data_IF_244020408270
#
_entry.id   IF_244020408270
#
_cell.length_a   1.000
_cell.length_b   1.000
_cell.length_c   1.000
_cell.angle_alpha   90.00
_cell.angle_beta   90.00
_cell.angle_gamma   90.00
#
_symmetry.space_group_name_H-M   'P 1'
#
loop_
_entity.id
_entity.type
_entity.pdbx_description
1 polymer ?
#
# COMPACT_ATOMS: atom_id res chain seq x y z
N UNK A 1 5.06 -4.36 -6.34
CA UNK A 1 4.00 -4.34 -5.58
C UNK A 1 2.81 -3.75 -5.68
N UNK A 2 1.79 -4.17 -5.31
CA UNK A 2 0.47 -3.76 -5.88
C UNK A 2 -0.37 -4.07 -4.89
N UNK A 3 -1.67 -3.09 -4.09
CA UNK A 3 -2.60 -3.43 -3.79
C UNK A 3 -3.43 -4.48 -4.46
N UNK A 4 -4.30 -5.18 -3.30
CA UNK A 4 -5.64 -6.42 -3.83
C UNK A 4 -6.21 -6.29 -3.28
N UNK A 5 -7.77 -6.88 -3.76
CA UNK A 5 -9.14 -6.66 -3.11
C UNK A 5 -9.22 -7.52 -2.29
N UNK A 6 -9.71 -7.34 -1.65
CA UNK A 6 -9.67 -7.98 0.35
C UNK A 6 -10.22 -9.73 -0.34
N UNK A 7 -9.38 -10.58 0.61
CA UNK A 7 -9.67 -12.05 0.18
C UNK A 7 -8.82 -12.52 -0.96
N UNK A 8 -8.07 -11.71 -1.43
CA UNK A 8 -6.49 -11.93 -2.84
C UNK A 8 -6.00 -12.97 -1.80
N UNK A 9 -5.21 -12.82 -0.47
CA UNK A 9 -4.20 -13.17 -0.16
C UNK A 9 -3.10 -12.75 -0.56
N UNK A 10 -2.01 -13.38 0.15
CA UNK A 10 -0.38 -12.69 -0.05
C UNK A 10 -0.05 -13.59 -1.13
N UNK A 11 -0.13 -13.09 -2.30
CA UNK A 11 0.43 -13.57 -3.58
C UNK A 11 2.35 -13.03 -3.84
N UNK A 12 3.30 -13.78 -3.48
CA UNK A 12 4.62 -12.80 -3.71
C UNK A 12 5.39 -14.45 -3.46
N UNK A 13 6.56 -14.12 -4.01
CA UNK A 13 7.54 -15.07 -3.66
C UNK A 13 8.19 -15.15 -1.63
N UNK A 14 8.25 -16.40 -1.72
CA UNK A 14 8.62 -16.98 -0.05
C UNK A 14 9.02 -16.19 0.79
N UNK A 15 10.36 -15.38 -0.03
CA UNK A 15 11.39 -14.64 0.41
C UNK A 15 10.52 -13.18 1.13
N UNK A 16 9.77 -12.47 0.20
CA UNK A 16 8.71 -11.39 -0.05
C UNK A 16 7.79 -11.76 0.67
N UNK A 17 7.04 -13.11 1.21
CA UNK A 17 5.79 -13.64 1.68
C UNK A 17 6.16 -13.49 3.08
N UNK A 18 6.91 -13.92 3.50
CA UNK A 18 7.51 -13.83 5.22
C UNK A 18 7.19 -12.29 5.39
N UNK A 19 7.75 -11.37 4.63
CA UNK A 19 7.92 -10.45 4.99
C UNK A 19 6.56 -9.61 5.15
N UNK A 20 5.62 -9.64 4.25
CA UNK A 20 4.76 -9.20 4.50
C UNK A 20 3.37 -9.78 5.29
N UNK A 21 3.52 -10.79 5.63
CA UNK A 21 3.20 -12.10 6.89
C UNK A 21 3.55 -11.06 7.77
N UNK A 22 5.17 -11.01 8.00
CA UNK A 22 5.22 -10.35 9.47
C UNK A 22 5.14 -8.72 9.77
N UNK A 23 4.29 -8.13 8.81
CA UNK A 23 3.99 -6.92 8.75
C UNK A 23 2.29 -6.89 8.63
N UNK A 24 1.74 -7.87 9.03
CA UNK A 24 0.42 -8.11 8.60
C UNK A 24 -0.41 -7.56 7.51
N UNK A 25 0.48 -7.61 6.62
CA UNK A 25 -0.43 -7.45 5.33
C UNK A 25 -0.89 -8.92 4.67
N UNK A 26 -2.42 -8.28 4.40
CA UNK A 26 -3.20 -9.45 4.29
C UNK A 26 -3.54 -9.75 2.67
N UNK A 27 -3.39 -9.06 1.93
CA UNK A 27 -3.87 -8.48 0.68
C UNK A 27 -2.54 -7.95 -0.60
N UNK A 28 -1.94 -8.34 -1.09
CA UNK A 28 -0.97 -8.33 -1.73
C UNK A 28 -0.72 -8.96 -3.03
N UNK A 29 -0.28 -8.18 -3.96
CA UNK A 29 0.07 -9.03 -5.46
C UNK A 29 1.76 -8.33 -5.28
N UNK A 30 3.12 -9.00 -5.35
CA UNK A 30 3.92 -9.06 -5.80
C UNK A 30 5.13 -10.02 -6.16
N UNK A 31 5.56 -9.37 -7.57
CA UNK A 31 6.24 -10.02 -8.11
C UNK A 31 8.17 -9.71 -8.33
N UNK A 32 9.03 -10.31 -7.74
CA UNK A 32 10.10 -10.03 -8.36
C UNK A 32 10.66 -10.18 -9.80
N UNK A 33 11.37 -8.83 -10.31
CA UNK A 33 11.42 -8.50 -11.55
C UNK A 33 13.07 -8.60 -11.63
N UNK A 34 13.75 -9.21 -12.35
CA UNK A 34 15.35 -8.97 -12.01
C UNK A 34 16.27 -10.74 -11.41
N UNK A 35 16.65 -9.97 -9.91
CA UNK A 35 16.83 -11.23 -9.44
C UNK A 35 15.92 -12.06 -8.31
N UNK A 36 16.30 -13.64 -8.39
CA UNK A 36 15.92 -14.54 -7.40
C UNK A 36 16.60 -14.44 -6.26
N UNK A 37 17.79 -14.05 -6.02
CA UNK A 37 18.10 -14.32 -4.61
C UNK A 37 17.62 -13.58 -3.54
N UNK A 38 17.32 -14.80 -2.64
CA UNK A 38 16.45 -14.42 -1.34
C UNK A 38 16.73 -12.67 -0.92
N UNK A 39 17.91 -12.61 -0.45
CA UNK A 39 18.24 -11.47 0.37
C UNK A 39 18.42 -10.13 -0.26
N UNK A 40 18.37 -9.99 -1.77
CA UNK A 40 18.22 -9.25 -2.89
C UNK A 40 16.80 -8.48 -2.94
N UNK A 41 16.06 -9.77 -2.77
CA UNK A 41 14.31 -9.75 -2.80
C UNK A 41 13.58 -9.07 -1.44
N UNK A 42 14.44 -9.43 -0.41
CA UNK A 42 14.18 -8.52 1.24
C UNK A 42 14.13 -7.23 0.94
N UNK A 43 15.40 -6.91 0.65
CA UNK A 43 16.18 -5.47 0.58
C UNK A 43 14.95 -4.68 -0.49
N UNK A 44 14.85 -5.26 -1.69
CA UNK A 44 13.85 -4.88 -2.64
C UNK A 44 12.56 -4.70 -2.32
N UNK A 45 11.95 -5.52 -1.20
CA UNK A 45 10.53 -5.15 -0.38
C UNK A 45 10.44 -3.94 0.27
N UNK A 46 11.55 -4.12 1.11
CA UNK A 46 11.64 -2.72 1.99
C UNK A 46 12.25 -1.65 1.30
N UNK A 47 12.59 -1.70 0.58
CA UNK A 47 12.69 -0.12 -0.59
C UNK A 47 11.53 -0.02 -1.08
N UNK A 48 11.14 -0.96 -1.66
CA UNK A 48 9.69 -0.78 -2.14
C UNK A 48 8.45 -0.17 -1.22
N UNK A 49 8.29 -0.63 -0.41
CA UNK A 49 7.74 -0.18 0.97
C UNK A 49 8.17 1.30 1.68
N UNK A 50 10.04 1.41 1.87
CA UNK A 50 9.48 2.69 2.05
C UNK A 50 9.49 3.63 1.12
N UNK A 51 9.31 3.26 -0.45
CA UNK A 51 8.23 4.42 -1.70
C UNK A 51 7.17 4.62 -1.61
N UNK A 52 6.32 3.75 -0.51
CA UNK A 52 4.98 3.80 -0.31
C UNK A 52 4.40 5.19 0.28
N UNK A 53 3.28 5.97 -0.41
CA UNK A 53 3.50 7.54 -0.02
C UNK A 53 1.61 7.70 0.20
N UNK A 54 1.26 8.40 1.66
CA UNK A 54 0.02 8.35 2.00
C UNK A 54 -0.75 9.58 1.26
N UNK A 55 -1.60 9.57 0.78
CA UNK A 55 -2.68 9.95 0.08
C UNK A 55 -2.66 11.78 0.48
N UNK A 56 -2.96 11.31 2.34
CA UNK A 56 -2.44 12.76 3.09
C UNK A 56 -1.31 13.32 2.64
N UNK A 57 0.13 12.64 3.08
CA UNK A 57 1.25 13.28 2.72
C UNK A 57 1.49 13.64 1.30
N UNK A 58 0.69 13.26 0.04
CA UNK A 58 0.83 13.80 -1.36
C UNK A 58 0.11 15.08 -1.47
N UNK A 59 -1.38 15.42 -0.27
CA UNK A 59 -2.42 16.26 -0.62
C UNK A 59 -1.65 17.10 0.06
N UNK A 60 -0.93 17.24 0.87
CA UNK A 60 -0.44 18.70 2.17
C UNK A 60 0.73 18.85 1.28
N UNK A 61 2.09 17.98 0.28
CA UNK A 61 3.10 18.08 -0.18
C UNK A 61 2.30 19.38 -1.70
N UNK A 62 1.45 19.22 -1.94
CA UNK A 62 0.44 19.50 -3.70
C UNK A 62 -0.19 20.83 -3.07
N UNK A 63 -0.82 21.06 -1.44
CA UNK A 63 -1.11 22.42 -1.42
C UNK A 63 -3.01 21.57 -1.72
N UNK A 64 -3.16 20.36 -1.83
CA UNK A 64 -4.59 19.87 -2.61
C UNK A 64 -5.13 19.22 -1.49
N UNK A 65 -6.80 18.98 -1.08
CA UNK A 65 -7.62 18.26 -0.54
C UNK A 65 -7.35 16.86 -0.91
N UNK A 66 -7.70 15.98 0.29
CA UNK A 66 -7.44 14.64 -0.04
C UNK A 66 -8.47 13.85 -0.98
N UNK A 67 -9.45 14.13 -1.13
CA UNK A 67 -10.63 13.90 -1.77
C UNK A 67 -10.08 14.05 -3.10
N UNK A 68 -9.79 15.83 -3.87
CA UNK A 68 -8.81 15.44 -5.40
C UNK A 68 -8.00 14.84 -5.94
N UNK A 69 -6.94 14.19 -4.22
CA UNK A 69 -5.75 13.15 -4.65
C UNK A 69 -6.13 11.90 -4.73
N UNK A 70 -7.34 11.20 -3.91
CA UNK A 70 -7.68 10.15 -4.22
C UNK A 70 -8.66 10.12 -5.25
N UNK A 71 -8.51 9.98 -6.62
CA UNK A 71 -9.40 10.10 -7.31
C UNK A 71 -10.37 8.94 -7.55
N UNK A 72 -11.38 8.95 -7.48
CA UNK A 72 -12.75 8.04 -7.60
C UNK A 72 -12.75 6.50 -8.00
N UNK A 73 -11.50 6.19 -7.63
CA UNK A 73 -11.39 4.90 -8.27
C UNK A 73 -11.38 3.53 -7.60
N UNK A 74 -13.01 3.03 -7.67
CA UNK A 74 -13.16 1.99 -7.56
C UNK A 74 -13.16 1.32 -6.26
N UNK A 75 -13.96 2.05 -4.76
CA UNK A 75 -13.60 1.65 -3.32
C UNK A 75 -13.50 0.16 -3.03
N UNK A 76 -12.29 -0.41 -3.00
CA UNK A 76 -12.00 -1.70 -2.12
C UNK A 76 -12.62 -0.74 -0.72
N UNK A 77 -13.13 -1.35 -0.06
CA UNK A 77 -13.32 -1.06 1.34
C UNK A 77 -12.35 -1.45 2.54
N UNK A 78 -12.57 0.61 3.24
CA UNK A 78 -11.99 0.51 4.39
C UNK A 78 -11.25 1.74 4.79
N UNK A 79 -11.58 2.92 5.48
CA UNK A 79 -11.87 4.12 5.49
C UNK A 79 -12.32 4.96 5.82
N UNK A 80 -13.11 4.95 6.98
CA UNK A 80 -14.09 5.87 7.37
C UNK A 80 -13.27 7.21 7.59
N UNK A 81 -13.43 8.41 7.03
CA UNK A 81 -13.46 9.50 7.22
C UNK A 81 -14.53 10.08 7.97
N UNK A 82 -14.39 10.25 9.11
CA UNK A 82 -15.10 10.98 10.37
C UNK A 82 -15.79 12.02 9.91
N UNK A 83 -16.88 12.39 9.63
CA UNK A 83 -17.83 13.27 9.27
C UNK A 83 -17.76 14.03 10.92
N UNK A 84 -16.90 14.72 10.77
CA UNK A 84 -17.25 15.62 12.30
C UNK A 84 -16.40 16.96 12.10
N UNK A 85 -16.61 18.19 12.26
CA UNK A 85 -17.85 19.36 12.01
C UNK A 85 -17.48 20.29 11.81
N UNK A 86 -18.46 20.97 10.67
CA UNK A 86 -18.20 22.28 10.65
C UNK A 86 -19.25 23.12 11.54
N UNK A 87 -18.99 24.39 11.93
CA UNK A 87 -19.67 24.95 12.41
C UNK A 87 -20.10 25.06 14.04
N UNK A 88 -19.50 26.11 14.41
CA UNK A 88 -19.58 26.93 15.70
C UNK A 88 -18.36 27.92 16.17
#
# INVERSE_FOLDING_TARGET
>A
LRAASAGTGIIAGGPMRAVFEMLGVSDVVAKSIGSSNPHNMVKATFAALNNCVSPRQIASKRGKKVGDIVGRRRAGSGGEDVRETADG
#
